data_IF_595261387301
#
_entry.id   IF_595261387301
#
_cell.length_a   1.000
_cell.length_b   1.000
_cell.length_c   1.000
_cell.angle_alpha   90.00
_cell.angle_beta   90.00
_cell.angle_gamma   90.00
#
_symmetry.space_group_name_H-M   'P 1'
#
loop_
_entity.id
_entity.type
_entity.pdbx_description
1 polymer ?
#
# COMPACT_ATOMS: atom_id res chain seq x y z
N UNK A 1 -25.67 -21.43 -1.87
CA UNK A 1 -24.45 -22.46 -1.72
C UNK A 1 -23.31 -21.87 -1.58
N UNK A 2 -23.04 -20.71 -0.89
CA UNK A 2 -21.90 -19.94 -0.34
C UNK A 2 -21.10 -19.11 0.76
N UNK A 3 -21.94 -20.31 1.57
CA UNK A 3 -21.57 -20.02 3.24
C UNK A 3 -20.83 -20.98 3.89
N UNK A 4 -19.13 -20.91 3.56
CA UNK A 4 -18.06 -21.45 3.60
C UNK A 4 -16.65 -21.60 3.96
N UNK A 5 -16.20 -20.49 3.52
CA UNK A 5 -14.67 -20.24 3.39
C UNK A 5 -14.34 -19.15 4.47
N UNK A 6 -14.68 -18.62 5.32
CA UNK A 6 -14.13 -17.77 6.60
C UNK A 6 -14.60 -18.22 8.12
N UNK A 7 -13.76 -19.40 7.83
CA UNK A 7 -13.38 -19.72 9.94
C UNK A 7 -12.54 -19.65 9.99
N UNK A 8 -11.97 -18.73 9.17
CA UNK A 8 -10.65 -18.51 9.53
C UNK A 8 -10.72 -17.30 10.69
N UNK A 9 -10.69 -17.83 12.03
CA UNK A 9 -10.74 -17.01 13.15
C UNK A 9 -10.30 -15.50 13.17
N UNK A 10 -10.86 -14.54 13.74
CA UNK A 10 -10.31 -12.87 13.57
C UNK A 10 -8.64 -13.12 13.37
N UNK A 11 -8.15 -13.69 14.81
CA UNK A 11 -6.67 -13.86 14.72
C UNK A 11 -6.04 -14.45 13.63
N UNK A 12 -6.16 -15.86 12.79
CA UNK A 12 -6.15 -16.50 11.79
C UNK A 12 -5.95 -15.39 10.75
N UNK A 13 -6.77 -14.54 10.64
CA UNK A 13 -7.13 -13.60 9.77
C UNK A 13 -5.76 -12.27 9.27
N UNK A 14 -5.72 -12.06 10.38
CA UNK A 14 -4.64 -11.11 10.59
C UNK A 14 -3.00 -11.57 10.34
N UNK A 15 -2.93 -12.83 10.76
CA UNK A 15 -2.09 -13.32 10.80
C UNK A 15 -1.65 -13.72 9.07
N UNK A 16 -2.80 -14.31 8.44
CA UNK A 16 -2.48 -14.78 6.87
C UNK A 16 -2.32 -13.74 6.32
N UNK A 17 -3.12 -12.58 6.59
CA UNK A 17 -2.78 -11.35 6.12
C UNK A 17 -0.91 -10.52 6.02
N UNK A 18 -0.76 -10.51 7.29
CA UNK A 18 1.21 -10.22 7.77
C UNK A 18 1.99 -10.68 7.53
N UNK A 19 1.37 -12.41 6.91
CA UNK A 19 2.70 -13.46 5.96
C UNK A 19 2.38 -12.61 4.33
N UNK A 20 1.19 -12.31 4.21
CA UNK A 20 0.95 -11.78 2.63
C UNK A 20 1.61 -10.74 2.74
N UNK A 21 1.43 -9.56 3.46
CA UNK A 21 2.17 -8.51 3.79
C UNK A 21 4.36 -8.75 3.79
N UNK A 22 4.45 -9.56 4.54
CA UNK A 22 6.09 -10.24 4.56
C UNK A 22 6.11 -10.68 2.90
N UNK A 23 5.16 -11.37 2.64
CA UNK A 23 6.11 -12.14 1.16
C UNK A 23 6.11 -10.91 0.14
N UNK A 24 4.93 -10.27 0.21
CA UNK A 24 5.03 -8.56 -0.77
C UNK A 24 6.57 -7.77 -0.62
N UNK A 25 6.48 -7.83 0.50
CA UNK A 25 7.84 -6.90 1.30
C UNK A 25 9.21 -7.59 0.50
N UNK A 26 9.04 -9.05 0.83
CA UNK A 26 10.34 -9.80 0.23
C UNK A 26 10.40 -9.90 -1.91
N UNK A 27 8.59 -9.59 -2.18
CA UNK A 27 9.14 -9.02 -3.52
C UNK A 27 9.50 -7.78 -3.89
N UNK A 28 8.75 -7.03 -3.19
CA UNK A 28 9.45 -5.58 -3.13
C UNK A 28 11.24 -5.56 -3.25
N UNK A 29 11.50 -6.08 -2.27
CA UNK A 29 13.04 -6.40 -2.42
C UNK A 29 13.78 -6.96 -3.45
N UNK A 30 12.97 -7.97 -4.06
CA UNK A 30 13.66 -8.81 -5.15
C UNK A 30 12.98 -8.06 -5.91
N UNK A 31 12.36 -7.19 -6.74
CA UNK A 31 12.22 -6.08 -7.57
C UNK A 31 13.63 -5.26 -7.83
N UNK A 32 13.73 -4.93 -6.70
CA UNK A 32 15.33 -3.84 -6.61
C UNK A 32 16.05 -4.56 -7.52
N UNK A 33 16.58 -5.71 -6.84
CA UNK A 33 17.65 -6.75 -7.86
C UNK A 33 17.19 -7.08 -9.18
N UNK A 34 16.68 -6.97 -9.22
CA UNK A 34 16.47 -7.73 -11.24
C UNK A 34 17.08 -6.29 -11.65
N UNK A 35 18.08 -7.13 -12.51
CA UNK A 35 18.91 -6.32 -13.67
C UNK A 35 18.19 -5.92 -15.25
N UNK A 36 18.57 -5.24 -15.80
CA UNK A 36 18.18 -4.71 -16.66
C UNK A 36 16.99 -4.50 -16.85
N UNK A 37 16.22 -3.77 -16.05
CA UNK A 37 14.72 -2.84 -16.02
C UNK A 37 15.24 -1.46 -15.71
N UNK A 38 14.39 -0.40 -16.88
CA UNK A 38 14.05 0.22 -17.05
C UNK A 38 14.01 1.14 -15.49
N UNK A 39 14.68 2.25 -15.36
CA UNK A 39 14.09 2.56 -14.45
C UNK A 39 13.00 3.24 -14.05
N UNK A 40 11.80 3.67 -15.34
CA UNK A 40 10.62 3.91 -15.12
C UNK A 40 9.41 3.00 -14.55
N UNK A 41 10.25 1.44 -15.42
CA UNK A 41 9.39 -0.06 -14.82
C UNK A 41 9.57 -0.40 -13.56
N UNK A 42 10.90 0.08 -13.18
CA UNK A 42 11.02 -0.51 -11.41
C UNK A 42 10.39 0.73 -10.80
N UNK A 43 10.83 2.16 -11.12
CA UNK A 43 9.53 2.91 -10.08
C UNK A 43 8.26 2.82 -10.22
N UNK A 44 7.76 2.12 -11.37
CA UNK A 44 6.17 1.84 -11.23
C UNK A 44 5.76 0.89 -10.58
N UNK A 45 6.74 -0.30 -10.98
CA UNK A 45 6.25 -1.99 -9.60
C UNK A 45 6.45 -1.77 -8.68
N UNK A 46 7.68 -0.72 -7.92
CA UNK A 46 7.96 -0.45 -6.66
C UNK A 46 6.43 0.27 -6.24
N UNK A 47 6.43 1.18 -6.64
CA UNK A 47 4.99 2.19 -6.48
C UNK A 47 3.90 1.19 -6.20
N UNK A 48 2.75 0.52 -7.45
CA UNK A 48 2.27 -0.76 -7.30
C UNK A 48 2.45 -1.26 -6.10
N UNK A 49 3.22 -2.24 -5.89
CA UNK A 49 3.46 -2.63 -4.72
C UNK A 49 3.01 -1.93 -2.64
N UNK A 50 3.63 -0.72 -2.86
CA UNK A 50 3.56 -0.29 -2.06
C UNK A 50 2.19 0.01 -1.90
N UNK A 51 1.22 0.51 -2.97
CA UNK A 51 -0.37 0.75 -2.83
C UNK A 51 -1.01 -0.43 -2.54
N UNK A 52 -0.54 -1.82 -2.50
CA UNK A 52 -1.16 -3.14 -2.73
C UNK A 52 -1.11 -3.01 -1.18
N UNK A 53 0.11 -2.66 -0.80
CA UNK A 53 0.51 -3.02 0.88
C UNK A 53 -0.36 -2.26 1.74
N UNK A 54 -0.91 -1.04 0.88
CA UNK A 54 -1.64 0.15 1.72
C UNK A 54 -2.56 -0.26 1.71
N UNK A 55 -3.16 -0.75 0.60
CA UNK A 55 -4.83 -1.12 0.58
C UNK A 55 -4.47 -2.65 1.56
N UNK A 56 -4.20 -3.73 1.54
CA UNK A 56 -4.55 -5.04 2.51
C UNK A 56 -4.46 -4.21 4.29
N UNK A 57 -3.40 -3.17 4.72
CA UNK A 57 -3.28 -2.54 5.66
C UNK A 57 -4.38 -1.89 6.24
N UNK A 58 -5.09 -0.77 5.18
CA UNK A 58 -5.90 -0.22 4.96
C UNK A 58 -7.63 -1.29 5.70
N UNK A 59 -7.53 -2.07 4.81
CA UNK A 59 -8.93 -3.07 4.94
C UNK A 59 -8.79 -4.04 6.14
N UNK A 60 -7.16 -4.38 6.44
CA UNK A 60 -7.62 -5.62 7.54
C UNK A 60 -7.52 -5.28 8.87
N UNK A 61 -6.22 -4.14 9.12
CA UNK A 61 -6.04 -3.88 10.10
C UNK A 61 -6.51 -2.68 10.76
N UNK A 62 -6.78 -1.65 9.78
CA UNK A 62 -8.00 -0.33 10.49
C UNK A 62 -9.35 -0.85 10.13
N UNK A 63 -9.64 -1.76 10.03
CA UNK A 63 -11.16 -2.43 9.71
C UNK A 63 -12.11 -1.47 9.20
N UNK A 64 -11.20 -0.49 8.29
CA UNK A 64 -12.14 0.34 6.91
C UNK A 64 -13.09 -0.55 6.35
N UNK A 65 -13.07 -1.56 6.21
CA UNK A 65 -14.03 -2.80 4.99
C UNK A 65 -15.49 -3.12 5.59
N UNK A 66 -15.62 -2.28 7.28
CA UNK A 66 -16.81 -3.22 7.82
C UNK A 66 -17.47 -2.08 8.49
N UNK A 67 -16.38 -0.53 8.69
CA UNK A 67 -17.03 1.11 9.38
C UNK A 67 -17.68 1.62 8.59
N UNK A 68 -18.39 2.57 9.26
CA UNK A 68 -19.21 3.30 8.72
C UNK A 68 -18.31 4.87 7.97
N UNK A 69 -18.73 5.31 6.95
CA UNK A 69 -17.90 6.02 5.67
C UNK A 69 -17.90 7.33 6.45
N UNK A 70 -18.02 7.72 7.14
CA UNK A 70 -17.51 8.74 8.32
C UNK A 70 -15.99 8.73 9.01
N UNK A 71 -16.20 7.37 9.72
CA UNK A 71 -15.07 6.61 9.92
C UNK A 71 -13.90 6.44 9.39
N UNK A 72 -14.28 5.85 8.18
CA UNK A 72 -13.12 5.29 6.61
C UNK A 72 -12.72 7.22 5.87
N UNK A 73 -13.43 8.22 6.11
CA UNK A 73 -12.98 9.39 5.89
C UNK A 73 -12.05 9.70 6.73
N UNK A 74 -12.11 9.73 8.25
CA UNK A 74 -11.09 10.20 9.04
C UNK A 74 -9.29 9.49 8.72
N UNK A 75 -9.34 8.10 9.03
CA UNK A 75 -8.70 7.55 8.42
C UNK A 75 -7.99 7.74 6.75
N UNK A 76 -8.63 7.90 5.75
CA UNK A 76 -8.35 8.53 4.42
C UNK A 76 -7.77 9.72 4.62
N UNK A 77 -8.01 10.48 5.40
CA UNK A 77 -7.30 11.81 4.96
C UNK A 77 -5.76 12.02 5.63
N UNK A 78 -5.28 11.30 6.84
CA UNK A 78 -3.80 11.55 6.92
C UNK A 78 -3.24 10.59 6.23
N UNK A 79 -3.85 9.79 5.78
CA UNK A 79 -3.12 8.69 4.32
C UNK A 79 -2.89 9.48 3.00
N UNK A 80 -3.96 10.61 2.91
CA UNK A 80 -3.56 10.86 1.66
C UNK A 80 -2.28 12.15 1.70
N UNK A 81 -2.40 12.69 2.53
CA UNK A 81 -1.87 14.18 2.89
C UNK A 81 0.01 14.00 2.59
N UNK A 82 0.24 12.67 3.40
CA UNK A 82 1.76 12.65 2.68
C UNK A 82 1.97 12.81 1.28
N UNK A 83 0.89 11.74 0.92
CA UNK A 83 1.24 11.76 -1.04
C UNK A 83 1.52 12.92 -1.44
N UNK A 84 0.14 13.86 -1.01
CA UNK A 84 0.09 15.26 -1.74
C UNK A 84 1.27 16.28 -1.43
N UNK A 85 1.84 15.98 -0.06
CA UNK A 85 2.98 16.42 0.49
C UNK A 85 4.65 16.19 -0.28
N UNK A 86 4.36 15.07 -0.54
CA UNK A 86 5.66 14.43 -0.92
C UNK A 86 6.22 14.51 -3.14
N UNK A 87 4.47 14.90 -3.54
CA UNK A 87 4.16 15.56 -4.52
C UNK A 87 4.57 16.98 -4.95
N UNK A 88 4.03 17.68 -4.15
CA UNK A 88 4.26 19.08 -3.88
C UNK A 88 5.89 19.65 -3.55
N UNK A 89 6.55 18.47 -2.87
CA UNK A 89 8.16 18.47 -2.68
C UNK A 89 8.69 18.32 -3.83
N UNK A 90 8.43 17.19 -4.77
CA UNK A 90 9.19 16.80 -6.11
C UNK A 90 8.63 18.15 -6.90
N UNK A 91 7.68 18.68 -7.29
CA UNK A 91 7.16 19.81 -8.31
C UNK A 91 8.35 20.87 -7.69
N UNK A 92 8.32 21.34 -6.28
CA UNK A 92 9.18 21.88 -6.29
C UNK A 92 10.76 22.39 -6.51
N UNK A 93 11.15 20.86 -6.36
CA UNK A 93 12.84 20.24 -6.33
C UNK A 93 13.21 20.00 -8.16
N UNK A 94 11.79 20.32 -9.08
CA UNK A 94 11.92 20.12 -10.16
C UNK A 94 11.99 21.58 -10.56
N UNK A 95 10.91 22.57 -9.90
CA UNK A 95 11.32 23.67 -10.31
C UNK A 95 12.14 24.42 -10.23
N UNK A 96 13.17 24.10 -8.64
CA UNK A 96 14.35 24.57 -8.64
C UNK A 96 15.53 24.37 -9.58
N UNK A 97 15.94 22.93 -9.75
CA UNK A 97 16.67 22.60 -10.74
C UNK A 97 16.44 22.85 -12.06
N UNK A 98 15.22 23.38 -12.91
CA UNK A 98 15.08 23.72 -14.16
C UNK A 98 15.71 25.07 -14.04
N UNK A 99 16.19 26.11 -13.04
CA UNK A 99 16.54 27.61 -12.57
C UNK A 99 18.17 27.81 -12.39
#
# INVERSE_FOLDING_TARGET
>A
MTARLTSVGPRKAYVLVFLLLTLLTVAEVGVVYVPAVSRALLISALVLLALAKAGLVLMTYMHLGHEARALRLTVLVPFVFPALYAFVLMAEASWRFLR
#
